data_IF_621824635345
#
_entry.id   IF_621824635345
#
_cell.length_a   1.000
_cell.length_b   1.000
_cell.length_c   1.000
_cell.angle_alpha   90.00
_cell.angle_beta   90.00
_cell.angle_gamma   90.00
#
_symmetry.space_group_name_H-M   'P 1'
#
loop_
_entity.id
_entity.type
_entity.pdbx_description
1 polymer ?
#
# COMPACT_ATOMS: atom_id res chain seq x y z
N UNK A 1 45.27 -22.49 23.82
CA UNK A 1 44.92 -21.97 22.37
C UNK A 1 43.61 -22.10 22.03
N UNK A 2 42.94 -21.70 22.57
CA UNK A 2 41.31 -22.10 21.91
C UNK A 2 40.93 -20.37 20.78
N UNK A 3 40.93 -21.06 19.90
CA UNK A 3 40.20 -19.83 18.53
C UNK A 3 38.96 -20.10 18.49
N UNK A 4 38.84 -18.39 19.33
CA UNK A 4 37.50 -17.88 19.26
C UNK A 4 37.05 -18.33 17.53
N UNK A 5 36.35 -18.85 17.26
CA UNK A 5 35.89 -18.76 16.19
C UNK A 5 34.13 -18.62 16.21
N UNK A 6 34.24 -17.25 16.57
CA UNK A 6 32.75 -16.32 16.13
C UNK A 6 32.59 -16.09 14.65
N UNK A 7 32.02 -17.51 13.79
CA UNK A 7 31.50 -17.10 12.72
C UNK A 7 30.70 -18.00 11.81
N UNK A 8 29.35 -17.22 12.62
CA UNK A 8 28.27 -18.20 12.11
C UNK A 8 26.66 -17.26 12.98
N UNK A 9 26.92 -15.88 12.69
CA UNK A 9 25.56 -15.11 13.19
C UNK A 9 25.49 -13.90 12.27
N UNK A 10 26.33 -14.16 10.78
CA UNK A 10 26.39 -13.33 10.14
C UNK A 10 25.55 -13.69 8.71
N UNK A 11 24.17 -12.81 9.26
CA UNK A 11 23.14 -12.88 8.74
C UNK A 11 21.79 -12.71 9.45
N UNK A 12 22.20 -10.94 10.38
CA UNK A 12 20.74 -10.59 10.61
C UNK A 12 20.99 -9.78 9.52
N UNK A 13 19.60 -10.30 8.74
CA UNK A 13 18.61 -9.29 7.49
C UNK A 13 18.54 -8.03 8.46
N UNK A 14 19.29 -6.98 8.80
CA UNK A 14 18.99 -6.07 8.59
C UNK A 14 18.58 -5.26 7.24
N UNK A 15 17.52 -5.84 7.17
CA UNK A 15 16.91 -4.84 6.27
C UNK A 15 16.10 -3.68 7.25
N UNK A 16 17.38 -2.36 7.07
CA UNK A 16 16.62 -1.24 7.87
C UNK A 16 15.80 -1.47 6.79
N UNK A 17 14.78 -1.67 7.20
CA UNK A 17 13.30 -1.73 6.51
C UNK A 17 12.65 -0.31 7.29
N UNK A 18 12.92 0.57 5.77
CA UNK A 18 12.26 1.93 6.00
C UNK A 18 10.52 1.78 6.66
N UNK A 19 10.28 2.23 7.72
CA UNK A 19 8.64 2.24 8.12
C UNK A 19 7.94 2.41 6.74
N UNK A 20 6.76 1.17 6.65
CA UNK A 20 6.19 1.70 5.14
C UNK A 20 4.99 2.70 5.60
N UNK A 21 4.80 3.72 4.79
CA UNK A 21 3.29 4.40 5.09
C UNK A 21 3.03 4.60 3.62
N UNK A 22 1.63 4.21 3.83
CA UNK A 22 0.65 3.71 2.40
C UNK A 22 -0.61 4.74 2.54
N UNK A 23 -0.41 5.71 1.49
CA UNK A 23 -1.64 6.36 1.55
C UNK A 23 -2.71 5.76 0.62
N UNK A 24 -4.58 5.49 0.89
CA UNK A 24 -5.25 5.04 0.21
C UNK A 24 -6.00 6.06 -0.20
N UNK A 25 -6.71 6.52 -1.54
CA UNK A 25 -7.89 7.21 -1.57
C UNK A 25 -9.00 6.32 -1.94
N UNK A 26 -10.30 6.55 -1.09
CA UNK A 26 -11.35 5.93 -0.86
C UNK A 26 -12.63 6.19 -1.73
N UNK A 27 -13.17 5.65 -2.74
CA UNK A 27 -14.29 6.09 -3.44
C UNK A 27 -15.47 6.30 -3.13
N UNK A 28 -15.83 8.20 -3.42
CA UNK A 28 -17.36 8.22 -2.58
C UNK A 28 -18.08 9.03 -3.67
N UNK A 29 -19.40 7.86 -3.96
CA UNK A 29 -20.28 8.25 -4.89
C UNK A 29 -20.92 9.95 -4.66
N UNK A 30 -20.94 10.59 -3.41
CA UNK A 30 -21.42 11.40 -2.69
C UNK A 30 -19.82 12.51 -2.84
N UNK A 31 -18.87 12.35 -2.84
CA UNK A 31 -17.55 13.17 -3.55
C UNK A 31 -17.82 14.15 -3.92
N UNK A 32 -16.42 14.34 -4.47
CA UNK A 32 -16.33 15.17 -5.89
C UNK A 32 -14.88 15.29 -6.30
N UNK A 33 -14.37 15.29 -7.55
CA UNK A 33 -13.23 15.01 -8.33
C UNK A 33 -12.68 13.55 -8.25
N UNK A 34 -11.65 13.60 -7.60
CA UNK A 34 -11.23 12.13 -8.15
C UNK A 34 -11.74 10.70 -6.91
N UNK A 35 -12.20 11.32 -5.71
CA UNK A 35 -12.76 10.33 -4.87
C UNK A 35 -14.65 10.06 -5.53
N UNK A 36 -15.16 10.79 -6.31
CA UNK A 36 -16.37 10.65 -7.07
C UNK A 36 -15.89 9.96 -8.40
N UNK A 37 -14.64 10.26 -9.50
CA UNK A 37 -14.29 9.44 -10.23
C UNK A 37 -14.06 8.00 -9.84
N UNK A 38 -13.46 7.90 -9.07
CA UNK A 38 -13.06 6.34 -8.26
C UNK A 38 -14.43 5.57 -8.27
N UNK A 39 -15.57 6.07 -7.15
CA UNK A 39 -16.48 5.59 -6.76
C UNK A 39 -17.76 5.11 -8.18
N UNK A 40 -17.43 6.02 -9.74
CA UNK A 40 -18.06 6.10 -11.08
C UNK A 40 -17.20 4.44 -11.60
N UNK A 41 -16.27 4.75 -11.06
CA UNK A 41 -15.64 3.64 -11.52
C UNK A 41 -15.46 1.92 -11.01
N UNK A 42 -16.63 2.12 -9.80
CA UNK A 42 -16.78 1.33 -9.25
C UNK A 42 -15.51 0.71 -8.01
N UNK A 43 -14.81 1.69 -7.74
CA UNK A 43 -13.37 1.66 -7.33
C UNK A 43 -13.35 1.97 -6.01
N UNK A 44 -13.56 1.02 -5.12
CA UNK A 44 -14.10 1.48 -3.49
C UNK A 44 -12.55 2.29 -2.80
N UNK A 45 -11.51 1.50 -3.14
CA UNK A 45 -10.01 1.73 -2.83
C UNK A 45 -9.23 1.60 -3.23
N UNK A 46 -8.00 2.72 -3.52
CA UNK A 46 -6.90 2.51 -4.25
C UNK A 46 -5.69 3.08 -3.98
N UNK A 47 -4.37 2.86 -4.24
CA UNK A 47 -2.93 3.30 -3.23
C UNK A 47 -3.22 4.97 -3.76
N UNK A 48 -3.06 5.55 -2.89
CA UNK A 48 -2.46 7.18 -3.36
C UNK A 48 -1.08 7.03 -3.37
N UNK A 49 -0.21 6.55 -2.84
CA UNK A 49 1.17 6.92 -2.68
C UNK A 49 1.95 5.78 -1.56
N UNK A 50 3.10 5.70 -1.74
CA UNK A 50 4.33 5.39 -0.16
C UNK A 50 4.88 6.46 -0.05
N UNK A 51 4.91 6.83 1.46
CA UNK A 51 5.78 7.66 1.98
C UNK A 51 6.92 7.40 2.86
N UNK A 52 7.38 6.60 2.79
CA UNK A 52 8.52 5.73 3.85
C UNK A 52 9.86 7.19 3.31
N UNK A 53 9.80 7.26 2.31
CA UNK A 53 10.35 7.96 1.94
C UNK A 53 10.17 9.96 0.97
N UNK A 54 10.11 10.54 1.56
CA UNK A 54 10.26 12.25 1.39
C UNK A 54 10.89 12.84 0.71
N UNK A 55 11.21 13.41 -0.59
CA UNK A 55 12.11 14.36 -1.04
C UNK A 55 11.94 16.18 -0.52
N UNK A 56 12.57 16.77 -0.24
CA UNK A 56 12.45 17.72 -0.01
C UNK A 56 11.70 18.69 -1.21
N UNK A 57 11.25 19.89 -1.33
CA UNK A 57 10.65 20.56 -2.20
C UNK A 57 11.75 21.28 -3.42
N UNK A 58 12.89 21.52 -2.78
CA UNK A 58 13.88 22.30 -3.88
C UNK A 58 15.27 21.88 -4.08
N UNK A 59 15.14 20.14 -4.29
CA UNK A 59 15.85 19.35 -4.94
C UNK A 59 15.74 19.41 -6.06
N UNK A 60 16.96 19.90 -6.77
CA UNK A 60 16.80 19.31 -8.33
C UNK A 60 16.36 18.18 -8.69
N UNK A 61 14.80 18.10 -8.93
CA UNK A 61 14.59 16.66 -9.02
C UNK A 61 14.95 16.52 -10.24
N UNK A 62 15.89 15.13 -10.99
CA UNK A 62 16.33 14.54 -11.91
C UNK A 62 14.90 14.03 -12.07
N UNK A 63 14.31 14.72 -12.89
CA UNK A 63 13.08 14.55 -13.51
C UNK A 63 13.06 13.60 -14.79
N UNK A 64 14.30 12.87 -15.40
CA UNK A 64 14.37 11.92 -16.15
C UNK A 64 13.85 10.88 -15.50
N UNK A 65 14.34 10.32 -14.38
CA UNK A 65 14.13 8.67 -14.04
C UNK A 65 12.76 8.30 -14.08
N UNK A 66 12.09 9.41 -13.68
CA UNK A 66 10.31 9.29 -13.59
C UNK A 66 9.66 9.55 -14.72
N UNK A 67 10.49 9.92 -15.82
CA UNK A 67 9.48 9.85 -17.35
C UNK A 67 9.35 9.07 -17.94
N UNK A 68 10.17 7.98 -17.55
CA UNK A 68 10.11 6.34 -17.97
C UNK A 68 8.72 5.20 -17.30
N UNK A 69 7.97 6.10 -16.30
CA UNK A 69 6.94 5.64 -15.75
C UNK A 69 5.53 5.17 -16.98
N UNK A 70 5.12 4.14 -16.41
CA UNK A 70 4.22 3.85 -17.45
C UNK A 70 3.14 2.75 -16.77
N UNK A 71 1.63 3.39 -16.84
CA UNK A 71 0.75 2.70 -16.44
C UNK A 71 0.20 1.08 -16.36
N UNK A 72 0.94 0.36 -17.48
CA UNK A 72 0.39 -1.16 -17.89
C UNK A 72 1.47 -1.82 -16.80
N UNK A 73 1.99 -1.38 -16.33
CA UNK A 73 2.78 -1.83 -14.89
C UNK A 73 1.78 -2.57 -13.91
N UNK A 74 1.23 -1.69 -13.68
CA UNK A 74 -0.12 -2.00 -12.42
C UNK A 74 -1.22 -2.86 -12.86
N UNK A 75 -1.73 -3.90 -12.33
CA UNK A 75 -2.04 -5.10 -12.64
C UNK A 75 -2.80 -5.74 -11.53
N UNK A 76 -4.50 -5.55 -11.34
CA UNK A 76 -5.23 -5.06 -11.96
C UNK A 76 -4.82 -3.32 -11.70
N UNK A 77 -5.67 -2.42 -13.03
CA UNK A 77 -5.52 -1.04 -12.69
C UNK A 77 -5.89 -0.35 -11.64
N UNK A 78 -7.19 -0.96 -11.01
CA UNK A 78 -7.22 -0.46 -10.05
C UNK A 78 -6.37 -0.17 -8.32
N UNK A 79 -5.39 -1.18 -8.28
CA UNK A 79 -4.94 -1.61 -7.32
C UNK A 79 -3.91 0.31 -7.04
N UNK A 80 -3.40 0.60 -8.10
CA UNK A 80 -3.39 2.02 -7.97
C UNK A 80 -3.43 3.10 -9.30
N UNK A 81 -4.82 3.22 -9.20
CA UNK A 81 -5.47 4.30 -9.93
C UNK A 81 -4.95 5.39 -10.49
N UNK A 82 -4.50 5.87 -11.90
CA UNK A 82 -4.24 6.81 -12.31
C UNK A 82 -4.60 7.06 -13.82
N UNK A 83 -5.46 8.54 -13.45
CA UNK A 83 -6.02 9.08 -14.82
C UNK A 83 -5.60 10.43 -15.06
N UNK A 84 -6.47 11.01 -16.13
CA UNK A 84 -5.87 12.08 -16.86
C UNK A 84 -6.07 13.39 -16.29
N UNK A 85 -7.12 13.24 -15.70
CA UNK A 85 -7.76 14.40 -14.17
C UNK A 85 -8.06 13.81 -13.42
N UNK A 86 -8.73 14.10 -12.95
CA UNK A 86 -9.74 14.32 -11.21
C UNK A 86 -10.90 13.84 -11.82
N UNK A 87 -11.18 13.88 -12.82
CA UNK A 87 -12.97 13.87 -13.47
C UNK A 87 -12.98 13.07 -14.60
N UNK A 88 -11.72 12.62 -14.95
CA UNK A 88 -11.57 11.81 -16.76
C UNK A 88 -11.33 10.85 -16.49
N UNK A 89 -11.44 9.50 -16.86
CA UNK A 89 -11.02 8.32 -16.09
C UNK A 89 -10.03 7.79 -16.91
N UNK A 90 -9.98 7.88 -18.19
CA UNK A 90 -8.64 8.21 -19.15
C UNK A 90 -7.34 7.67 -18.36
N UNK A 91 -6.94 6.36 -18.52
CA UNK A 91 -5.38 6.15 -18.35
C UNK A 91 -4.53 7.26 -18.46
N UNK A 92 -3.60 7.08 -17.52
CA UNK A 92 -2.98 8.42 -17.56
C UNK A 92 -1.62 8.32 -16.71
N UNK A 93 -0.22 8.47 -16.70
CA UNK A 93 0.95 8.02 -16.08
C UNK A 93 1.34 9.04 -14.78
N UNK A 94 -0.06 10.50 -14.80
CA UNK A 94 0.69 11.36 -14.55
C UNK A 94 0.19 11.23 -12.50
N UNK A 95 -0.26 10.33 -12.15
CA UNK A 95 -0.28 9.94 -10.35
C UNK A 95 1.39 9.55 -10.47
N UNK A 96 1.53 8.09 -10.83
CA UNK A 96 2.78 7.68 -10.60
C UNK A 96 3.83 8.55 -10.63
N UNK A 97 4.20 9.09 -12.03
CA UNK A 97 5.19 10.40 -12.41
C UNK A 97 5.08 11.35 -11.17
N UNK A 98 3.78 11.65 -10.29
CA UNK A 98 4.23 12.92 -9.25
C UNK A 98 4.75 11.80 -7.75
N UNK A 99 4.25 10.97 -7.53
CA UNK A 99 4.76 10.01 -6.65
C UNK A 99 6.26 9.74 -6.70
N UNK A 100 6.75 9.00 -7.88
CA UNK A 100 8.29 8.83 -8.08
C UNK A 100 8.61 10.21 -7.89
N UNK A 101 8.33 11.15 -8.64
CA UNK A 101 9.60 12.69 -8.33
C UNK A 101 9.28 12.75 -6.91
N UNK A 102 8.18 12.80 -5.78
CA UNK A 102 8.61 13.47 -4.58
C UNK A 102 8.53 12.21 -3.54
N UNK A 103 8.59 10.53 -3.79
CA UNK A 103 8.88 9.89 -3.14
C UNK A 103 9.49 8.41 -2.96
N UNK A 104 10.26 8.53 -4.37
CA UNK A 104 11.40 7.22 -4.59
C UNK A 104 12.40 7.72 -3.61
N UNK A 105 13.56 6.78 -3.49
CA UNK A 105 14.80 6.67 -2.60
C UNK A 105 15.61 7.37 -3.83
N UNK A 106 16.30 7.94 -3.09
CA UNK A 106 18.22 8.63 -4.71
C UNK A 106 18.65 7.87 -5.54
N UNK A 107 18.54 6.53 -4.78
CA UNK A 107 19.22 5.37 -5.79
C UNK A 107 18.26 4.43 -6.94
N UNK A 108 16.97 4.36 -6.36
CA UNK A 108 15.84 4.01 -7.18
C UNK A 108 15.93 4.43 -8.37
N UNK A 109 15.38 3.59 -9.42
CA UNK A 109 14.47 4.00 -10.63
C UNK A 109 12.98 3.89 -10.81
N UNK A 110 12.85 4.12 -12.08
CA UNK A 110 11.18 4.17 -12.05
C UNK A 110 10.28 2.87 -11.69
N UNK A 111 11.26 1.97 -12.32
CA UNK A 111 10.54 0.59 -11.92
C UNK A 111 10.61 -0.13 -10.60
N UNK A 112 11.91 0.23 -10.50
CA UNK A 112 11.65 -0.22 -8.62
C UNK A 112 11.30 0.08 -7.71
N UNK A 113 10.90 2.09 -8.05
CA UNK A 113 9.73 2.64 -7.56
C UNK A 113 8.35 1.85 -7.14
N UNK A 114 8.24 2.01 -8.77
CA UNK A 114 6.74 1.32 -8.89
C UNK A 114 6.73 -0.18 -8.23
N UNK A 115 7.40 -1.22 -8.32
CA UNK A 115 7.30 -2.89 -7.49
C UNK A 115 7.45 -2.47 -6.11
N UNK A 116 8.07 -1.53 -5.23
CA UNK A 116 8.27 -1.16 -3.93
C UNK A 116 6.88 -0.48 -3.61
N UNK A 117 5.91 0.67 -4.41
CA UNK A 117 5.40 0.98 -3.98
C UNK A 117 3.96 -0.27 -3.99
N UNK A 118 4.09 -1.07 -5.22
CA UNK A 118 2.88 -2.14 -5.59
C UNK A 118 3.23 -3.02 -4.27
N UNK A 119 4.34 -4.04 -3.75
CA UNK A 119 4.79 -4.58 -3.12
C UNK A 119 4.49 -4.50 -1.28
N UNK A 120 5.11 -2.94 -1.12
CA UNK A 120 4.29 -2.52 0.39
C UNK A 120 3.00 -1.94 0.47
N UNK A 121 2.21 -1.35 -0.56
CA UNK A 121 0.99 -0.94 -0.14
C UNK A 121 -0.29 -1.58 -0.98
N UNK A 122 -0.01 -2.65 -1.43
CA UNK A 122 -0.72 -3.46 -2.32
C UNK A 122 -1.61 -3.98 -0.85
N UNK A 123 -1.04 -4.78 -0.08
CA UNK A 123 -1.57 -5.81 1.03
C UNK A 123 -0.56 -4.58 2.27
N UNK A 124 -1.44 -4.12 3.46
CA UNK A 124 -0.64 -3.64 4.67
C UNK A 124 -1.55 -3.97 6.05
N UNK A 125 -0.93 -4.48 7.09
CA UNK A 125 -1.42 -3.98 7.97
C UNK A 125 -0.78 -2.82 8.81
N UNK A 126 -1.55 -1.98 9.53
CA UNK A 126 -0.76 -1.21 9.87
C UNK A 126 -1.65 0.20 10.86
N UNK A 127 -1.03 0.84 12.02
CA UNK A 127 -1.47 1.67 12.65
C UNK A 127 -2.34 3.19 11.81
N UNK A 128 -3.16 3.70 12.24
CA UNK A 128 -3.72 4.85 11.23
C UNK A 128 -2.78 6.06 11.62
N UNK A 129 -2.53 6.40 10.69
CA UNK A 129 -1.37 7.96 10.99
C UNK A 129 -1.92 9.17 10.37
N UNK A 130 -2.89 9.57 9.30
CA UNK A 130 -3.58 10.32 8.98
C UNK A 130 -4.84 10.12 8.49
N UNK A 131 -6.23 11.18 8.52
CA UNK A 131 -6.99 11.01 7.84
C UNK A 131 -7.91 11.88 7.26
N UNK A 132 -8.01 12.14 5.81
CA UNK A 132 -8.65 13.23 5.49
C UNK A 132 -10.12 13.09 5.05
N UNK A 133 -10.79 14.11 5.27
CA UNK A 133 -12.62 13.65 5.54
C UNK A 133 -13.06 15.11 4.62
N UNK A 134 -14.47 15.04 4.29
CA UNK A 134 -14.86 15.99 4.40
C UNK A 134 -15.95 15.41 5.27
N UNK A 135 -16.86 16.70 5.35
CA UNK A 135 -17.92 17.13 6.31
C UNK A 135 -19.38 16.78 5.51
N UNK A 136 -20.28 15.41 6.23
CA UNK A 136 -21.30 15.72 5.75
C UNK A 136 -22.82 15.63 7.01
N UNK A 137 -23.67 16.04 6.20
CA UNK A 137 -24.67 17.08 7.33
C UNK A 137 -26.09 16.17 6.46
N UNK A 138 -26.70 15.39 6.73
CA UNK A 138 -28.06 14.55 6.15
C UNK A 138 -29.29 14.70 7.42
N UNK A 139 -29.78 14.90 7.25
CA UNK A 139 -31.32 14.20 8.43
C UNK A 139 -31.01 14.48 9.80
N UNK A 140 -30.19 15.46 10.39
CA UNK A 140 -29.86 15.34 11.67
C UNK A 140 -29.01 13.84 11.95
N UNK A 141 -28.13 13.80 11.15
CA UNK A 141 -26.80 13.15 11.74
C UNK A 141 -25.90 14.05 10.48
N UNK A 142 -24.37 13.78 11.69
CA UNK A 142 -23.35 14.28 11.30
C UNK A 142 -22.08 14.12 11.31
N UNK A 143 -21.59 13.71 10.41
CA UNK A 143 -20.23 12.68 10.28
C UNK A 143 -18.84 13.33 9.33
N UNK A 144 -18.02 12.59 9.88
CA UNK A 144 -16.60 13.35 8.58
C UNK A 144 -16.97 11.86 7.94
N UNK A 145 -16.97 12.14 6.49
CA UNK A 145 -16.92 10.85 5.30
C UNK A 145 -14.86 11.14 4.76
N UNK A 146 -14.58 9.77 5.45
CA UNK A 146 -13.03 9.51 4.93
C UNK A 146 -12.98 9.81 3.21
N UNK A 147 -11.96 10.31 3.53
CA UNK A 147 -11.63 10.50 1.77
C UNK A 147 -10.52 9.58 1.26
N UNK A 148 -9.29 9.91 2.26
CA UNK A 148 -8.17 9.24 2.00
C UNK A 148 -7.83 8.48 3.97
N UNK A 149 -6.83 7.85 3.57
CA UNK A 149 -6.13 7.04 4.54
C UNK A 149 -4.91 6.58 4.81
N UNK A 150 -4.34 7.10 5.90
CA UNK A 150 -2.43 6.40 5.67
C UNK A 150 -2.16 5.90 6.55
N UNK A 151 -1.81 4.32 6.50
CA UNK A 151 -1.12 3.45 7.60
C UNK A 151 -0.02 3.53 7.19
N UNK A 152 0.86 2.97 8.62
CA UNK A 152 1.81 2.76 8.98
C UNK A 152 2.18 1.38 9.39
N UNK A 153 3.26 0.69 9.56
CA UNK A 153 3.17 -0.73 10.02
C UNK A 153 3.85 0.00 12.02
N UNK A 154 4.38 1.14 11.89
CA UNK A 154 4.34 1.52 12.90
C UNK A 154 3.64 2.41 13.80
N UNK A 155 3.84 2.06 15.01
CA UNK A 155 2.85 3.00 15.57
C UNK A 155 2.54 4.67 15.90
N UNK A 156 2.15 5.56 15.42
CA UNK A 156 2.55 7.10 15.58
C UNK A 156 1.65 7.37 16.77
N UNK A 157 2.71 8.30 17.59
CA UNK A 157 1.87 9.18 18.59
C UNK A 157 1.00 9.58 18.31
N UNK A 158 0.62 10.47 17.50
CA UNK A 158 -1.07 10.77 17.22
C UNK A 158 -1.50 10.40 15.84
N UNK A 159 -2.73 10.59 16.20
CA UNK A 159 -3.43 10.78 14.60
C UNK A 159 -3.72 12.35 14.04
N UNK A 160 -3.32 12.03 12.67
CA UNK A 160 -3.61 13.37 12.02
C UNK A 160 -4.71 13.44 11.64
N UNK A 161 -6.04 14.87 11.54
CA UNK A 161 -7.04 15.05 11.22
C UNK A 161 -7.15 15.89 10.16
N UNK A 162 -7.34 16.04 8.98
CA UNK A 162 -7.42 16.96 8.10
C UNK A 162 -9.31 17.03 7.03
N UNK A 163 -9.04 18.21 7.17
CA UNK A 163 -10.72 18.44 6.49
C UNK A 163 -11.59 17.80 7.34
N UNK A 164 -11.79 17.51 8.69
CA UNK A 164 -12.79 16.61 9.34
C UNK A 164 -12.89 17.69 10.84
N UNK A 165 -14.15 17.72 10.98
CA UNK A 165 -14.80 17.91 12.38
C UNK A 165 -14.07 17.06 13.43
N UNK A 166 -13.91 17.45 14.83
CA UNK A 166 -12.78 16.53 15.59
C UNK A 166 -13.81 16.14 16.31
N UNK A 167 -15.21 16.60 16.70
CA UNK A 167 -16.34 15.73 17.84
C UNK A 167 -17.24 14.92 16.76
N UNK A 168 -17.07 14.93 15.53
CA UNK A 168 -18.14 14.01 14.63
C UNK A 168 -17.09 12.55 14.49
N UNK A 169 -18.42 11.40 13.90
CA UNK A 169 -17.93 10.07 13.89
C UNK A 169 -17.15 10.14 12.28
N UNK A 170 -15.96 9.57 12.38
CA UNK A 170 -15.38 8.95 11.08
C UNK A 170 -15.74 7.65 10.32
N UNK A 171 -16.14 7.77 9.40
CA UNK A 171 -16.85 6.83 8.74
C UNK A 171 -16.26 6.74 7.16
N UNK A 172 -15.72 5.54 6.59
CA UNK A 172 -15.56 5.37 5.03
C UNK A 172 -17.05 5.38 4.43
N UNK A 173 -16.69 5.67 3.26
CA UNK A 173 -17.67 5.89 2.11
C UNK A 173 -18.88 5.24 1.61
N UNK A 174 -18.45 3.49 2.45
CA UNK A 174 -19.56 2.81 2.54
C UNK A 174 -19.94 2.92 3.86
N UNK A 175 -19.77 3.52 4.92
CA UNK A 175 -20.82 3.55 6.31
C UNK A 175 -19.98 2.88 7.45
N UNK A 176 -18.86 2.40 7.02
CA UNK A 176 -18.20 1.66 8.32
C UNK A 176 -17.32 3.06 8.91
N UNK A 177 -17.78 2.90 10.67
CA UNK A 177 -16.92 3.51 11.37
C UNK A 177 -15.44 3.46 11.41
N UNK A 178 -14.99 4.51 11.70
CA UNK A 178 -13.28 4.16 11.90
C UNK A 178 -13.22 4.63 13.23
N UNK A 179 -12.31 3.78 14.00
CA UNK A 179 -11.98 4.06 15.31
C UNK A 179 -10.66 4.98 15.51
N UNK A 180 -10.73 5.49 16.15
CA UNK A 180 -9.53 6.90 16.38
C UNK A 180 -8.97 6.21 17.57
N UNK A 181 -8.38 5.30 17.38
CA UNK A 181 -7.09 4.76 18.25
C UNK A 181 -6.00 4.69 18.14
N UNK A 182 -4.75 5.23 18.36
CA UNK A 182 -3.58 4.82 18.07
C UNK A 182 -3.11 3.77 17.79
N UNK A 183 -3.75 2.67 18.77
CA UNK A 183 -3.07 1.39 19.24
C UNK A 183 -3.98 0.53 18.25
N UNK A 184 -4.71 1.02 17.22
CA UNK A 184 -5.78 0.49 16.61
C UNK A 184 -5.16 -0.11 15.19
N UNK A 185 -5.18 -1.05 14.98
CA UNK A 185 -4.60 -1.58 13.55
C UNK A 185 -5.46 -1.84 12.47
N UNK A 186 -4.89 -1.67 10.94
CA UNK A 186 -6.38 -2.00 10.13
C UNK A 186 -5.65 -2.83 8.89
N UNK A 187 -6.42 -3.38 8.50
CA UNK A 187 -6.35 -4.35 7.16
C UNK A 187 -6.49 -3.71 6.11
N UNK A 188 -5.87 -3.48 5.30
CA UNK A 188 -5.94 -2.91 4.27
C UNK A 188 -5.45 -3.78 2.77
N UNK A 189 -6.67 -4.21 1.85
CA UNK A 189 -6.14 -4.92 0.90
C UNK A 189 -6.65 -4.41 -0.37
N UNK A 190 -6.09 -3.54 -1.40
CA UNK A 190 -6.54 -2.56 -2.52
C UNK A 190 -7.13 -3.69 -3.69
N UNK A 191 -6.37 -4.76 -3.83
CA UNK A 191 -6.67 -5.98 -4.46
C UNK A 191 -8.34 -6.61 -4.55
N UNK A 192 -8.82 -6.86 -3.25
CA UNK A 192 -10.10 -7.20 -3.29
C UNK A 192 -10.70 -5.65 -2.32
N UNK A 193 -10.32 -4.77 -2.37
CA UNK A 193 -11.04 -3.47 -2.16
C UNK A 193 -11.40 -3.82 -0.72
N UNK A 194 -10.60 -4.13 0.48
CA UNK A 194 -11.01 -4.50 1.43
C UNK A 194 -10.28 -3.50 2.71
N UNK A 195 -11.13 -2.65 3.66
CA UNK A 195 -10.63 -2.39 4.60
C UNK A 195 -11.78 -2.39 5.92
N UNK A 196 -10.48 -3.06 7.41
CA UNK A 196 -11.59 -3.73 8.23
C UNK A 196 -10.17 -3.39 9.35
N UNK A 197 -10.55 -3.28 10.52
CA UNK A 197 -10.04 -3.31 11.87
C UNK A 197 -9.46 -4.67 11.65
N UNK A 198 -8.24 -4.80 12.34
CA UNK A 198 -7.13 -6.67 12.36
C UNK A 198 -8.55 -7.32 13.03
N UNK A 199 -9.26 -6.63 14.15
CA UNK A 199 -10.12 -7.60 15.01
C UNK A 199 -10.95 -8.27 14.20
N UNK A 200 -11.89 -7.76 13.22
CA UNK A 200 -13.00 -8.17 12.33
C UNK A 200 -12.10 -8.71 10.81
N UNK A 201 -11.04 -8.81 10.40
CA UNK A 201 -10.63 -9.20 9.30
C UNK A 201 -10.38 -10.64 9.59
N UNK A 202 -10.17 -11.18 11.04
CA UNK A 202 -10.01 -12.70 11.20
C UNK A 202 -11.19 -13.22 10.71
N UNK A 203 -12.44 -13.06 10.37
CA UNK A 203 -14.28 -13.06 10.61
C UNK A 203 -14.39 -13.60 9.25
N UNK A 204 -14.11 -12.27 8.40
CA UNK A 204 -14.30 -12.48 6.50
C UNK A 204 -13.26 -13.53 6.13
N UNK A 205 -12.33 -13.58 6.89
CA UNK A 205 -11.39 -14.85 5.80
C UNK A 205 -11.95 -16.08 6.68
N UNK A 206 -12.59 -16.26 7.50
CA UNK A 206 -13.64 -17.30 7.42
C UNK A 206 -14.72 -18.20 6.69
N UNK A 207 -14.89 -17.57 5.28
CA UNK A 207 -15.63 -18.39 4.56
C UNK A 207 -15.01 -18.21 3.10
N UNK A 208 -14.14 -19.80 2.75
CA UNK A 208 -13.85 -20.82 2.17
C UNK A 208 -12.78 -21.63 2.54
N UNK A 209 -13.06 -22.45 3.23
CA UNK A 209 -12.27 -23.91 3.35
C UNK A 209 -11.69 -24.06 1.79
N UNK A 210 -10.41 -24.16 1.92
CA UNK A 210 -10.22 -24.76 0.32
C UNK A 210 -10.08 -26.44 0.55
N UNK A 211 -10.56 -26.90 -0.17
CA UNK A 211 -10.37 -28.48 -0.04
C UNK A 211 -9.36 -29.31 0.40
N UNK A 212 -9.11 -29.32 1.61
CA UNK A 212 -8.08 -30.54 1.69
C UNK A 212 -7.47 -31.28 0.43
N UNK A 213 -6.38 -31.15 -0.42
CA UNK A 213 -5.77 -31.36 -1.39
C UNK A 213 -5.12 -33.01 -0.53
N UNK A 214 -5.92 -34.04 -0.46
CA UNK A 214 -4.93 -35.15 -0.10
C UNK A 214 -3.59 -35.07 -1.09
N UNK A 215 -2.66 -34.80 -0.39
CA UNK A 215 -1.32 -35.06 -1.38
C UNK A 215 -1.35 -36.40 -1.58
N UNK A 216 -1.02 -36.20 -3.50
CA UNK A 216 -0.91 -37.36 -4.24
C UNK A 216 1.23 -38.39 -3.65
N UNK A 217 0.64 -39.67 -3.35
CA UNK A 217 1.85 -40.81 -3.03
C UNK A 217 3.10 -40.48 -4.28
N UNK A 218 3.99 -40.25 -3.37
CA UNK A 218 5.54 -39.87 -3.87
C UNK A 218 5.81 -41.47 -5.18
N UNK A 219 5.33 -41.87 -6.05
CA UNK A 219 6.50 -42.73 -6.55
C UNK A 219 7.30 -41.79 -7.50
N UNK A 220 9.11 -41.78 -6.95
CA UNK A 220 9.81 -42.20 -8.07
C UNK A 220 10.12 -41.66 -9.32
N UNK A 221 11.17 -40.56 -9.41
CA UNK A 221 11.76 -40.08 -10.69
C UNK A 221 13.41 -40.06 -10.04
N UNK A 222 14.50 -40.74 -9.72
CA UNK A 222 15.72 -40.62 -10.15
C UNK A 222 16.15 -39.98 -11.75
N UNK A 223 17.01 -39.16 -11.24
CA UNK A 223 18.26 -38.48 -12.29
C UNK A 223 19.36 -37.56 -11.88
N UNK A 224 20.08 -37.79 -12.79
CA UNK A 224 21.34 -37.87 -11.01
C UNK A 224 21.84 -36.33 -11.90
N UNK A 225 22.20 -35.18 -10.98
CA UNK A 225 23.03 -33.31 -11.29
C UNK A 225 24.30 -34.17 -11.43
N UNK A 226 24.91 -33.66 -12.53
CA UNK A 226 26.67 -33.08 -13.38
C UNK A 226 26.45 -32.09 -12.84
N UNK A 227 28.03 -31.67 -11.84
CA UNK A 227 28.58 -30.88 -11.51
C UNK A 227 29.15 -30.13 -12.87
N UNK A 228 29.10 -28.95 -12.69
CA UNK A 228 30.34 -28.17 -13.58
C UNK A 228 31.36 -27.82 -12.28
N UNK A 229 32.56 -28.19 -13.15
CA UNK A 229 33.74 -27.98 -12.75
C UNK A 229 34.20 -26.45 -13.29
N UNK A 230 34.36 -25.72 -12.18
CA UNK A 230 35.09 -24.44 -12.37
C UNK A 230 37.15 -24.27 -12.78
N UNK A 231 37.39 -23.72 -13.64
CA UNK A 231 38.65 -23.45 -13.84
C UNK A 231 39.16 -22.42 -13.65
N UNK A 232 39.72 -22.12 -12.54
CA UNK A 232 41.05 -20.81 -12.51
C UNK A 232 41.70 -20.43 -13.41
N UNK A 233 42.10 -19.66 -13.51
CA UNK A 233 42.89 -18.82 -14.90
C UNK A 233 43.47 -17.84 -13.77
N UNK A 234 44.89 -17.85 -13.88
CA UNK A 234 45.64 -17.06 -13.07
C UNK A 234 46.43 -16.09 -14.25
#
# INVERSE_FOLDING_TARGET
MVWMVYLCFLAPRIYFAYPATCGYNLGDPKGVGFHKLLATQRIKTTIHGEFSHTRPRDEEIDTQVCKSIWAHYVKPPHIWFSSLSDTDPTPSPRLFKHECRKHRMDFEDANAFMQRVLRTCRIIKGFLVTIYCRFHSEEGHRFNVAQQIVLSDQMPDDIYYRGCKFNYLIKTPDGWEIIKQNTQTYFMNVETQIFLPEGQAADESGARASPVVEAPNEKAFEQPYTRPTFVYLA
#
